data_IF_371553762279
#
_entry.id   IF_371553762279
#
_cell.length_a   1.000
_cell.length_b   1.000
_cell.length_c   1.000
_cell.angle_alpha   90.00
_cell.angle_beta   90.00
_cell.angle_gamma   90.00
#
_symmetry.space_group_name_H-M   'P 1'
#
loop_
_entity.id
_entity.type
_entity.pdbx_description
1 polymer ?
#
# COMPACT_ATOMS: atom_id res chain seq x y z
N UNK A 1 -23.47 5.99 -61.64
CA UNK A 1 -22.41 5.70 -60.69
C UNK A 1 -21.61 6.69 -59.79
N UNK A 2 -21.86 7.06 -59.04
CA UNK A 2 -21.62 8.52 -58.62
C UNK A 2 -20.57 8.08 -57.07
N UNK A 3 -19.00 8.46 -57.66
CA UNK A 3 -18.07 8.33 -56.39
C UNK A 3 -17.97 8.94 -55.42
N UNK A 4 -18.13 8.84 -54.11
CA UNK A 4 -18.53 9.37 -53.27
C UNK A 4 -17.11 9.73 -52.56
N UNK A 5 -16.76 11.20 -52.86
CA UNK A 5 -15.74 11.48 -52.32
C UNK A 5 -15.44 11.46 -51.04
N UNK A 6 -14.45 11.09 -50.51
CA UNK A 6 -13.77 11.09 -49.23
C UNK A 6 -13.13 12.78 -48.94
N UNK A 7 -13.97 12.95 -47.90
CA UNK A 7 -13.18 14.55 -47.68
C UNK A 7 -12.05 13.89 -46.72
N UNK A 8 -10.61 14.03 -47.06
CA UNK A 8 -9.36 13.73 -45.97
C UNK A 8 -9.70 15.14 -45.08
N UNK A 9 -9.70 14.44 -43.92
CA UNK A 9 -9.45 15.60 -42.84
C UNK A 9 -7.99 15.48 -42.17
N UNK A 10 -7.80 16.78 -42.52
CA UNK A 10 -5.98 17.11 -42.62
C UNK A 10 -5.81 17.44 -40.75
N UNK A 11 -5.40 16.59 -40.22
CA UNK A 11 -4.65 17.35 -38.61
C UNK A 11 -3.19 17.89 -38.80
N UNK A 12 -3.45 19.42 -38.58
CA UNK A 12 -1.74 19.87 -39.13
C UNK A 12 -1.78 20.07 -37.21
N UNK A 13 -0.71 19.68 -37.23
CA UNK A 13 0.31 20.09 -35.85
C UNK A 13 1.38 21.07 -35.58
N UNK A 14 1.22 22.32 -35.05
CA UNK A 14 1.71 23.14 -35.31
C UNK A 14 2.77 23.72 -33.94
N UNK A 15 3.77 23.29 -33.79
CA UNK A 15 4.75 23.67 -32.73
C UNK A 15 4.91 24.86 -32.73
N UNK A 16 4.19 26.05 -32.00
CA UNK A 16 5.03 27.13 -31.66
C UNK A 16 6.02 27.24 -30.74
N UNK A 17 6.96 27.69 -31.34
CA UNK A 17 8.36 27.93 -30.19
C UNK A 17 7.84 28.83 -28.99
N UNK A 18 8.42 29.15 -28.28
CA UNK A 18 7.63 29.57 -26.67
C UNK A 18 8.76 30.98 -27.11
N UNK A 19 8.02 32.36 -27.34
CA UNK A 19 8.87 33.73 -26.97
C UNK A 19 9.70 33.66 -26.05
N UNK A 20 10.66 34.11 -25.86
CA UNK A 20 11.91 33.91 -24.61
C UNK A 20 11.05 35.45 -23.51
N UNK A 21 11.22 34.85 -22.41
CA UNK A 21 10.87 36.09 -21.31
C UNK A 21 10.68 35.13 -20.22
N UNK A 22 12.14 35.16 -19.07
CA UNK A 22 12.30 35.54 -17.90
C UNK A 22 11.48 34.39 -17.13
N UNK A 23 12.59 33.58 -16.07
CA UNK A 23 12.34 33.46 -15.04
C UNK A 23 11.46 32.41 -14.19
N UNK A 24 11.85 31.23 -13.68
CA UNK A 24 11.28 30.25 -12.91
C UNK A 24 10.24 29.89 -13.15
N UNK A 25 9.64 29.40 -13.97
CA UNK A 25 7.93 28.60 -14.37
C UNK A 25 8.37 27.25 -15.56
N UNK A 26 8.16 26.45 -14.96
CA UNK A 26 8.30 25.10 -16.00
C UNK A 26 7.48 25.21 -17.04
N UNK A 27 8.10 25.03 -18.65
CA UNK A 27 6.96 25.41 -19.53
C UNK A 27 5.77 24.41 -19.09
N UNK A 28 4.71 24.68 -19.41
CA UNK A 28 3.63 23.61 -19.39
C UNK A 28 3.36 23.96 -21.56
N UNK A 29 3.43 22.33 -21.75
CA UNK A 29 3.45 22.10 -23.02
C UNK A 29 1.97 22.76 -23.14
N UNK A 30 1.47 23.76 -23.71
CA UNK A 30 0.30 23.71 -24.32
C UNK A 30 0.03 23.33 -25.66
N UNK A 31 -0.85 22.13 -25.41
CA UNK A 31 -1.21 21.79 -27.14
C UNK A 31 -2.03 22.00 -27.68
N UNK A 32 -2.17 23.37 -28.35
CA UNK A 32 -3.58 23.56 -28.97
C UNK A 32 -4.00 22.69 -30.28
N UNK A 33 -5.05 22.05 -30.04
CA UNK A 33 -5.22 21.29 -31.26
C UNK A 33 -6.61 22.22 -31.45
N UNK A 34 -7.02 22.56 -33.02
CA UNK A 34 -7.72 23.25 -33.89
C UNK A 34 -8.02 22.36 -34.48
N UNK A 35 -9.50 21.98 -34.48
CA UNK A 35 -9.79 21.31 -35.07
C UNK A 35 -11.04 21.68 -36.00
N UNK A 36 -10.74 21.39 -37.10
CA UNK A 36 -11.31 22.78 -38.57
C UNK A 36 -11.95 21.29 -38.86
N UNK A 37 -13.56 20.76 -38.77
CA UNK A 37 -14.11 19.53 -38.99
C UNK A 37 -15.23 19.28 -38.35
N UNK A 38 -16.68 18.83 -39.03
CA UNK A 38 -17.65 18.48 -37.96
C UNK A 38 -17.97 18.04 -36.29
N UNK A 39 -18.42 18.64 -35.37
CA UNK A 39 -18.53 18.69 -34.32
C UNK A 39 -18.44 17.54 -33.89
N UNK A 40 -19.10 16.44 -34.44
CA UNK A 40 -19.34 15.22 -34.31
C UNK A 40 -17.48 14.30 -33.95
N UNK A 41 -16.89 14.93 -34.89
CA UNK A 41 -15.34 14.42 -34.62
C UNK A 41 -14.53 14.98 -33.81
N UNK A 42 -14.72 16.02 -33.49
CA UNK A 42 -14.30 17.01 -32.09
C UNK A 42 -14.81 15.83 -31.00
N UNK A 43 -15.92 15.90 -30.89
CA UNK A 43 -16.44 15.54 -29.42
C UNK A 43 -15.76 13.93 -29.34
N UNK A 44 -15.75 12.83 -30.57
CA UNK A 44 -15.37 11.75 -30.42
C UNK A 44 -13.68 11.84 -29.75
N UNK A 45 -12.88 13.30 -30.26
CA UNK A 45 -11.30 12.98 -30.28
C UNK A 45 -11.29 13.57 -28.83
N UNK A 46 -12.00 14.38 -28.28
CA UNK A 46 -11.83 14.67 -26.95
C UNK A 46 -12.72 13.60 -26.02
N UNK A 47 -13.32 12.90 -26.19
CA UNK A 47 -14.14 11.95 -25.27
C UNK A 47 -12.36 10.72 -24.96
N UNK A 48 -12.15 10.73 -26.54
CA UNK A 48 -10.70 9.58 -26.65
C UNK A 48 -9.81 9.95 -25.54
N UNK A 49 -9.24 11.42 -25.56
CA UNK A 49 -8.48 11.92 -24.92
C UNK A 49 -8.16 11.95 -23.39
N UNK A 50 -9.49 12.25 -22.91
CA UNK A 50 -10.24 12.28 -21.47
C UNK A 50 -10.23 10.86 -21.37
N UNK A 51 -10.56 9.83 -21.68
CA UNK A 51 -10.81 8.84 -21.45
C UNK A 51 -9.22 7.99 -21.50
N UNK A 52 -8.61 8.31 -21.67
CA UNK A 52 -6.85 7.75 -22.06
C UNK A 52 -6.31 8.69 -21.10
N UNK A 53 -6.54 9.70 -20.67
CA UNK A 53 -5.90 10.87 -19.12
C UNK A 53 -5.97 9.84 -18.43
N UNK A 54 -7.67 9.51 -18.11
CA UNK A 54 -8.45 8.71 -16.84
C UNK A 54 -7.47 7.76 -16.61
N UNK A 55 -7.17 6.92 -17.40
CA UNK A 55 -7.38 5.79 -17.51
C UNK A 55 -5.45 6.07 -16.51
N UNK A 56 -4.50 6.66 -17.54
CA UNK A 56 -3.05 6.82 -17.09
C UNK A 56 -3.26 7.07 -15.72
N UNK A 57 -4.28 8.18 -14.80
CA UNK A 57 -4.29 8.60 -13.89
C UNK A 57 -4.81 7.69 -12.37
N UNK A 58 -6.14 7.08 -13.00
CA UNK A 58 -6.14 5.32 -12.44
C UNK A 58 -5.33 4.62 -12.38
N UNK A 59 -4.16 4.47 -13.65
CA UNK A 59 -3.15 3.83 -13.27
C UNK A 59 -2.08 3.78 -12.26
N UNK A 60 -1.82 5.09 -12.52
CA UNK A 60 -0.83 5.75 -11.67
C UNK A 60 -1.17 5.85 -9.78
N UNK A 61 -2.81 6.36 -9.76
CA UNK A 61 -2.54 6.01 -8.28
C UNK A 61 -2.94 4.35 -7.82
N UNK A 62 -3.29 3.54 -8.72
CA UNK A 62 -3.08 2.18 -8.40
C UNK A 62 -1.91 1.76 -8.07
N UNK A 63 -1.07 1.85 -8.94
CA UNK A 63 -0.03 2.07 -8.03
C UNK A 63 1.50 2.75 -7.26
N UNK A 64 0.63 4.09 -7.26
CA UNK A 64 1.13 4.77 -5.74
C UNK A 64 0.38 3.60 -4.52
N UNK A 65 -0.98 3.67 -4.65
CA UNK A 65 -1.40 2.82 -3.54
C UNK A 65 -1.31 1.81 -3.22
N UNK A 66 -0.40 0.70 -4.05
CA UNK A 66 0.28 -0.58 -4.05
C UNK A 66 1.60 -0.55 -3.49
N UNK A 67 2.16 0.52 -3.57
CA UNK A 67 3.37 0.74 -3.43
C UNK A 67 3.04 1.75 -1.72
N UNK A 68 2.01 2.20 -1.52
CA UNK A 68 2.22 2.49 -0.22
C UNK A 68 1.64 1.59 0.63
N UNK A 69 0.79 0.40 0.20
CA UNK A 69 0.62 -1.13 1.09
C UNK A 69 2.02 -1.79 1.01
N UNK A 70 2.45 -1.93 0.24
CA UNK A 70 3.92 -2.31 0.78
C UNK A 70 5.09 -1.74 2.21
N UNK A 71 4.87 -0.72 1.85
CA UNK A 71 5.92 0.31 3.14
C UNK A 71 5.08 0.10 4.31
N UNK A 72 3.61 0.30 4.31
CA UNK A 72 2.78 -0.10 5.45
C UNK A 72 3.30 -1.48 5.58
N UNK A 73 3.21 -2.07 5.10
CA UNK A 73 3.05 -4.10 5.33
C UNK A 73 4.93 -4.04 6.20
N UNK A 74 5.65 -3.54 5.24
CA UNK A 74 7.07 -2.92 5.62
C UNK A 74 7.62 -2.33 7.44
N UNK A 75 6.41 -1.41 7.41
CA UNK A 75 6.85 -0.57 8.80
C UNK A 75 6.39 -1.56 9.84
N UNK A 76 5.79 -1.88 9.41
CA UNK A 76 4.42 -3.03 10.67
C UNK A 76 5.47 -3.83 11.25
N UNK A 77 6.16 -4.93 9.77
CA UNK A 77 7.66 -5.78 10.21
C UNK A 77 8.23 -5.33 11.28
N UNK A 78 8.92 -3.84 10.85
CA UNK A 78 10.12 -3.70 11.49
C UNK A 78 9.60 -3.05 12.67
N UNK A 79 8.47 -2.59 13.57
CA UNK A 79 7.80 -2.02 14.38
C UNK A 79 6.93 -3.33 15.45
N UNK A 80 7.40 -4.37 14.78
CA UNK A 80 6.47 -5.27 15.14
C UNK A 80 6.48 -5.57 17.13
N UNK A 81 7.61 -5.29 17.60
CA UNK A 81 8.02 -5.57 18.89
C UNK A 81 7.77 -4.57 19.88
N UNK A 82 7.06 -3.09 19.12
CA UNK A 82 6.58 -2.04 19.51
C UNK A 82 5.34 -1.63 20.28
N UNK A 83 4.85 -2.00 21.63
CA UNK A 83 3.72 -2.30 22.08
C UNK A 83 2.61 -1.24 21.90
N UNK A 84 3.18 0.15 21.38
CA UNK A 84 2.52 1.43 21.14
C UNK A 84 2.22 1.22 19.83
N UNK A 85 2.57 0.07 18.71
CA UNK A 85 2.50 -0.07 17.32
C UNK A 85 0.67 0.19 17.32
N UNK A 86 0.28 0.99 16.81
CA UNK A 86 -1.34 1.71 16.79
C UNK A 86 -1.97 1.93 15.20
N UNK A 87 -2.65 1.69 14.61
CA UNK A 87 -3.16 2.27 13.38
C UNK A 87 -2.81 3.86 13.04
N UNK A 88 -3.45 4.42 14.66
CA UNK A 88 -2.58 5.77 14.40
C UNK A 88 -1.62 6.09 14.03
N UNK A 89 -0.47 5.89 15.19
CA UNK A 89 1.17 5.26 14.53
C UNK A 89 1.50 5.19 12.94
N UNK A 90 1.16 4.08 12.88
CA UNK A 90 1.05 3.57 11.35
C UNK A 90 0.97 4.72 10.42
N UNK A 91 -0.14 5.40 11.00
CA UNK A 91 -0.51 6.59 9.91
C UNK A 91 -0.25 7.79 9.88
N UNK A 92 0.36 8.24 10.94
CA UNK A 92 1.44 9.04 11.50
C UNK A 92 3.07 9.10 10.30
N UNK A 93 3.26 8.04 11.03
CA UNK A 93 4.69 7.11 9.79
C UNK A 93 4.60 7.86 8.46
N UNK A 94 3.64 7.35 8.10
CA UNK A 94 3.13 7.60 6.51
C UNK A 94 2.55 8.81 5.93
N UNK A 95 2.16 9.64 7.08
CA UNK A 95 1.81 10.82 6.38
C UNK A 95 -0.02 11.27 6.00
N UNK A 96 -0.67 9.67 6.51
CA UNK A 96 -2.02 9.32 6.03
C UNK A 96 -2.70 9.49 7.29
N UNK A 97 -4.59 10.07 7.03
CA UNK A 97 -4.87 9.22 7.85
C UNK A 97 -5.26 8.33 8.30
N UNK A 98 -5.81 7.65 9.92
CA UNK A 98 -6.34 6.10 9.73
C UNK A 98 -7.09 5.73 8.76
N UNK A 99 -8.27 6.23 8.55
CA UNK A 99 -8.90 5.93 7.17
C UNK A 99 -8.57 5.29 6.16
N UNK A 100 -7.47 6.74 5.58
CA UNK A 100 -7.36 5.93 4.79
C UNK A 100 -5.94 4.96 4.60
N UNK A 101 -5.24 4.28 5.69
CA UNK A 101 -4.42 3.49 6.38
C UNK A 101 -5.59 1.89 5.74
N UNK A 102 -6.87 2.31 6.64
CA UNK A 102 -7.66 0.97 6.89
C UNK A 102 -8.06 0.91 5.00
N UNK A 103 -8.33 1.91 4.91
CA UNK A 103 -8.92 1.38 3.02
C UNK A 103 -7.46 0.84 2.03
N UNK A 104 -6.22 1.58 2.11
CA UNK A 104 -5.30 0.78 2.08
C UNK A 104 -5.25 -0.55 2.21
N UNK A 105 -5.08 -1.11 3.46
CA UNK A 105 -5.02 -2.50 3.56
C UNK A 105 -5.94 -3.19 3.06
N UNK A 106 -7.37 -2.59 3.50
CA UNK A 106 -8.75 -3.58 2.88
C UNK A 106 -8.53 -3.80 1.46
N UNK A 107 -7.58 -3.01 0.55
CA UNK A 107 -7.86 -3.61 -0.89
C UNK A 107 -6.65 -4.69 -1.01
N UNK A 108 -5.92 -4.73 0.11
CA UNK A 108 -5.07 -5.63 0.20
C UNK A 108 -5.24 -6.74 0.45
N UNK A 109 -6.49 -6.62 1.37
CA UNK A 109 -7.23 -8.09 1.90
C UNK A 109 -6.59 -7.98 3.19
N UNK A 110 -5.84 -7.15 3.73
CA UNK A 110 -5.34 -7.47 4.94
C UNK A 110 -5.99 -6.32 6.19
N UNK A 111 -6.31 -7.36 7.11
CA UNK A 111 -6.72 -6.72 8.39
C UNK A 111 -5.65 -6.41 9.02
N UNK A 112 -5.84 -5.28 9.72
CA UNK A 112 -4.24 -5.05 10.70
C UNK A 112 -3.83 -5.86 11.53
N UNK A 113 -4.94 -6.21 12.60
CA UNK A 113 -5.21 -7.47 13.61
C UNK A 113 -4.63 -8.48 13.31
N UNK A 114 -5.30 -9.09 12.22
CA UNK A 114 -4.46 -10.39 11.68
C UNK A 114 -3.43 -10.48 11.02
N UNK A 115 -2.87 -9.83 10.63
CA UNK A 115 -1.49 -9.17 10.23
C UNK A 115 -0.71 -9.01 11.34
N UNK A 116 -0.91 -8.34 12.09
CA UNK A 116 0.18 -7.80 13.44
C UNK A 116 0.06 -9.04 14.48
N UNK A 117 -1.08 -9.70 14.78
CA UNK A 117 -1.00 -10.80 15.83
C UNK A 117 -0.57 -12.30 15.56
N UNK A 118 -0.67 -12.80 14.27
CA UNK A 118 0.33 -13.93 13.94
C UNK A 118 1.84 -13.61 13.58
N UNK A 119 1.79 -12.62 13.16
CA UNK A 119 3.37 -12.48 13.13
C UNK A 119 3.98 -12.18 14.78
N UNK A 120 3.45 -11.42 15.20
CA UNK A 120 4.30 -11.46 16.98
C UNK A 120 3.87 -12.80 17.81
N UNK A 121 2.72 -13.53 17.54
CA UNK A 121 2.95 -15.27 17.67
C UNK A 121 4.26 -15.91 17.11
N UNK A 122 4.48 -15.60 16.08
CA UNK A 122 5.64 -16.37 15.11
C UNK A 122 7.34 -15.86 15.69
N UNK A 123 7.10 -14.52 16.54
CA UNK A 123 8.58 -13.84 16.76
C UNK A 123 8.64 -14.51 18.58
N UNK A 124 7.34 -14.62 19.21
CA UNK A 124 7.05 -15.19 20.48
C UNK A 124 7.71 -16.87 20.35
N UNK A 125 7.07 -17.46 19.35
CA UNK A 125 7.81 -18.92 19.08
C UNK A 125 9.28 -19.25 18.58
N UNK A 126 9.85 -18.24 18.23
CA UNK A 126 11.13 -18.26 17.61
C UNK A 126 12.06 -18.01 19.00
N UNK A 127 11.19 -16.80 19.94
CA UNK A 127 12.14 -16.42 20.95
C UNK A 127 12.04 -17.87 21.96
N UNK A 128 10.86 -18.22 22.39
CA UNK A 128 10.96 -19.55 22.84
C UNK A 128 11.61 -20.86 22.54
N UNK A 129 11.95 -21.26 21.47
CA UNK A 129 12.91 -22.06 20.99
C UNK A 129 14.49 -21.59 20.73
N UNK A 130 14.72 -20.63 20.98
CA UNK A 130 16.01 -19.71 20.13
C UNK A 130 16.65 -20.19 21.83
N UNK A 131 18.12 -19.64 21.66
CA UNK A 131 19.09 -19.48 23.11
C UNK A 131 19.29 -19.35 24.17
N UNK A 132 17.99 -18.13 23.89
CA UNK A 132 17.81 -17.17 25.80
C UNK A 132 15.91 -17.28 25.60
N UNK A 133 15.59 -18.69 25.28
CA UNK A 133 14.22 -18.86 25.50
C UNK A 133 13.80 -19.39 27.10
N UNK A 134 14.96 -20.09 27.71
CA UNK A 134 15.32 -20.50 29.50
C UNK A 134 15.47 -18.92 30.09
N UNK A 135 15.98 -18.51 29.44
CA UNK A 135 16.92 -16.97 30.60
C UNK A 135 15.70 -16.40 30.76
N UNK A 136 14.58 -16.17 29.86
CA UNK A 136 13.19 -15.49 30.22
C UNK A 136 12.00 -16.04 30.48
N UNK A 137 11.20 -15.45 31.34
CA UNK A 137 9.89 -15.79 31.84
C UNK A 137 9.08 -15.61 30.45
N UNK A 138 7.50 -17.10 30.22
CA UNK A 138 7.37 -16.78 29.62
C UNK A 138 5.97 -15.40 29.16
N UNK A 139 5.88 -15.13 30.21
CA UNK A 139 5.19 -13.46 30.27
C UNK A 139 5.87 -13.00 29.62
N UNK A 140 7.32 -12.68 30.34
CA UNK A 140 8.60 -11.34 30.07
C UNK A 140 8.39 -11.71 28.44
N UNK A 141 8.64 -12.64 27.55
CA UNK A 141 8.50 -13.01 25.82
C UNK A 141 7.48 -12.42 25.75
N UNK A 142 6.13 -12.60 26.15
CA UNK A 142 4.96 -12.25 25.67
C UNK A 142 4.25 -10.67 25.38
N UNK A 143 5.19 -10.24 26.46
CA UNK A 143 5.34 -8.63 27.25
C UNK A 143 6.00 -8.24 25.69
N UNK A 144 7.41 -8.81 25.73
CA UNK A 144 8.06 -7.77 25.01
C UNK A 144 7.41 -8.34 23.26
N UNK A 145 6.70 -9.10 22.66
CA UNK A 145 6.29 -9.01 21.61
C UNK A 145 4.38 -8.43 21.94
N UNK A 146 4.20 -7.23 22.35
CA UNK A 146 2.54 -6.55 22.96
C UNK A 146 1.78 -7.70 23.43
N UNK A 147 1.66 -8.56 23.74
CA UNK A 147 1.08 -9.40 24.88
C UNK A 147 0.90 -8.86 25.97
N UNK A 148 0.15 -8.26 26.53
CA UNK A 148 -0.21 -7.20 27.68
C UNK A 148 -0.51 -8.57 29.11
N UNK A 149 -1.41 -9.20 28.80
CA UNK A 149 -1.68 -10.68 29.67
C UNK A 149 -1.08 -11.63 29.22
N UNK A 150 -0.47 -12.50 30.20
CA UNK A 150 -0.21 -13.72 30.26
C UNK A 150 -0.93 -14.82 29.97
N UNK A 151 -1.99 -14.66 30.28
CA UNK A 151 -3.47 -15.97 30.26
C UNK A 151 -3.93 -15.82 29.24
N UNK A 152 -4.05 -14.63 28.58
CA UNK A 152 -4.56 -14.36 27.05
C UNK A 152 -3.22 -14.53 26.39
N UNK A 153 -1.97 -14.47 26.60
CA UNK A 153 -0.99 -14.67 25.63
C UNK A 153 -1.06 -16.39 25.39
N UNK A 154 -1.00 -17.20 26.24
CA UNK A 154 -1.19 -18.71 26.88
C UNK A 154 -2.20 -19.08 25.78
N UNK A 155 -3.45 -18.63 25.84
CA UNK A 155 -4.78 -19.04 24.95
C UNK A 155 -4.56 -19.09 23.67
N UNK A 156 -4.58 -17.76 23.21
CA UNK A 156 -4.24 -17.80 22.09
C UNK A 156 -3.00 -18.25 20.82
N UNK A 157 -1.87 -18.66 21.92
CA UNK A 157 -0.70 -19.28 21.39
C UNK A 157 -1.03 -20.90 21.22
N UNK A 158 -1.24 -21.81 22.41
CA UNK A 158 -2.07 -22.62 22.10
C UNK A 158 -3.34 -22.96 20.81
N UNK A 159 -3.91 -21.75 20.76
CA UNK A 159 -4.86 -21.62 19.46
C UNK A 159 -4.19 -21.77 18.22
N UNK A 160 -3.36 -21.23 18.24
CA UNK A 160 -2.38 -20.84 16.77
C UNK A 160 -1.68 -22.18 16.75
N UNK A 161 -1.29 -23.07 17.94
CA UNK A 161 -0.15 -23.92 17.17
C UNK A 161 -0.17 -25.01 18.03
N UNK A 162 -1.51 -25.67 18.40
CA UNK A 162 -2.12 -27.00 19.46
C UNK A 162 -1.53 -27.24 20.66
N UNK A 163 -0.30 -26.60 21.17
CA UNK A 163 0.33 -26.51 22.85
C UNK A 163 0.73 -25.16 23.17
N UNK A 164 0.71 -25.76 24.69
CA UNK A 164 0.96 -23.87 25.16
C UNK A 164 2.66 -23.88 25.28
N UNK A 165 3.22 -22.38 25.48
CA UNK A 165 4.56 -21.99 25.73
C UNK A 165 5.06 -22.83 26.38
N UNK A 166 5.14 -23.18 27.48
CA UNK A 166 5.83 -23.54 27.89
C UNK A 166 6.29 -24.85 27.23
N UNK A 167 4.88 -25.95 26.77
CA UNK A 167 5.56 -26.80 26.24
C UNK A 167 6.18 -27.03 25.36
N UNK A 168 5.84 -25.81 24.11
CA UNK A 168 6.60 -25.21 23.01
C UNK A 168 7.98 -25.42 23.83
N UNK A 169 8.39 -24.34 24.64
CA UNK A 169 9.85 -24.32 25.25
C UNK A 169 10.28 -25.79 25.58
N UNK A 170 9.91 -26.74 26.51
CA UNK A 170 10.07 -27.67 27.16
C UNK A 170 10.43 -28.80 25.91
N UNK A 171 9.96 -28.81 24.35
CA UNK A 171 10.72 -29.42 22.96
C UNK A 171 11.80 -29.22 22.86
N UNK A 172 11.71 -27.97 22.94
CA UNK A 172 13.63 -27.21 22.21
C UNK A 172 14.35 -27.22 22.92
N UNK A 173 13.73 -27.02 24.15
CA UNK A 173 15.21 -27.33 25.78
C UNK A 173 15.22 -28.33 26.61
N UNK A 174 14.95 -29.59 26.47
CA UNK A 174 15.25 -31.00 27.14
C UNK A 174 15.78 -30.21 28.26
N UNK A 175 15.61 -31.09 29.58
CA UNK A 175 16.66 -30.94 30.80
C UNK A 175 17.73 -31.53 30.61
#
# INVERSE_FOLDING_TARGET
MRICSARATAVTIHRTAPLARRDDEEPAVFVGLQVSGSSLVAHELLRAVLTSQRGAADLARGLMEATLGLRITRYIRQHLADRDLSAARIAAAHGISVRHLYAVLARSGISLRDHVHPQRLAECRRELAGPHGRARTIAAIGRRWGFVDAAHFSKVFKRAYGMTPRDWRGLHHPR
#
